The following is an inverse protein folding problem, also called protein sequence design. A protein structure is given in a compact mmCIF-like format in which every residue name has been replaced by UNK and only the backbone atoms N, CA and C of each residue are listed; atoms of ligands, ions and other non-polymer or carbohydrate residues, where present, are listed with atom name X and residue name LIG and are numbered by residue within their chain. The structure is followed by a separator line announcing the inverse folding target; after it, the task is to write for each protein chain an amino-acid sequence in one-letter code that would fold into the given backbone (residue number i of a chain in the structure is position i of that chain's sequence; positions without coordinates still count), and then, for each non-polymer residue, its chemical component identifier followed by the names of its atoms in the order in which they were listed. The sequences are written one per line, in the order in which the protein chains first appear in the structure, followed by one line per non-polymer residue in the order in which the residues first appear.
data_IF_616124002247
#
_entry.id   IF_616124002247
#
_cell.length_a   1.000
_cell.length_b   1.000
_cell.length_c   1.000
_cell.angle_alpha   90.00
_cell.angle_beta   90.00
_cell.angle_gamma   90.00
#
_symmetry.space_group_name_H-M   'P 1'
#
loop_
_entity.id
_entity.type
_entity.pdbx_description
1 polymer ?
#
# COMPACT_ATOMS: atom_id res chain seq x y z
N UNK A 1 -16.12 4.68 1.70
CA UNK A 1 -14.69 3.54 2.14
C UNK A 1 -14.02 4.05 1.06
N UNK A 2 -12.76 4.34 1.75
CA UNK A 2 -11.26 5.33 0.93
C UNK A 2 -10.83 4.43 -0.16
N UNK A 3 -11.42 4.96 -1.41
CA UNK A 3 -11.34 3.96 -2.59
C UNK A 3 -9.38 4.10 -2.83
N UNK A 4 -9.00 5.38 -2.23
CA UNK A 4 -7.23 5.00 -3.05
C UNK A 4 -6.64 4.27 -1.98
N UNK A 5 -7.15 4.14 -0.52
CA UNK A 5 -6.83 3.42 0.44
C UNK A 5 -6.33 1.76 0.12
N UNK A 6 -7.93 1.44 -0.39
CA UNK A 6 -7.98 0.31 -0.97
C UNK A 6 -7.35 -0.16 -2.03
N UNK A 7 -6.97 0.78 -3.26
CA UNK A 7 -5.96 0.73 -4.53
C UNK A 7 -4.49 0.57 -4.17
N UNK A 8 -4.46 1.08 -3.00
CA UNK A 8 -2.85 1.19 -2.50
C UNK A 8 -2.59 -0.53 -1.77
N UNK A 9 -3.68 -0.70 -0.86
CA UNK A 9 -3.53 -1.79 -0.72
C UNK A 9 -3.44 -3.23 -1.13
N UNK A 10 -4.15 -3.43 -2.90
CA UNK A 10 -4.19 -4.20 -3.21
C UNK A 10 -2.89 -3.62 -4.26
N UNK A 11 -2.05 -2.76 -4.48
CA UNK A 11 -0.93 -2.49 -5.80
C UNK A 11 0.12 -3.53 -4.21
N UNK A 12 0.38 -3.01 -2.75
CA UNK A 12 1.24 -3.76 -2.31
C UNK A 12 1.00 -5.36 -1.87
N UNK A 13 -0.72 -5.68 -1.64
CA UNK A 13 -0.49 -7.29 -2.17
C UNK A 13 -0.26 -8.16 -3.64
N UNK A 14 -0.64 -7.19 -4.47
CA UNK A 14 -0.01 -7.94 -6.04
C UNK A 14 1.48 -7.87 -5.68
N UNK A 15 2.24 -6.88 -5.37
CA UNK A 15 3.54 -6.99 -5.15
C UNK A 15 4.20 -8.17 -4.22
N UNK A 16 3.59 -8.06 -3.18
CA UNK A 16 4.51 -9.76 -2.22
C UNK A 16 3.35 -10.73 -3.11
N UNK A 17 2.84 -10.90 -3.87
CA UNK A 17 1.92 -12.20 -4.49
C UNK A 17 3.10 -12.24 -5.65
N UNK A 18 3.31 -11.41 -6.23
CA UNK A 18 4.32 -11.55 -7.51
C UNK A 18 5.67 -11.80 -6.83
N UNK A 19 6.43 -11.45 -5.99
CA UNK A 19 7.88 -11.47 -5.44
C UNK A 19 7.74 -12.75 -4.72
N UNK A 20 6.69 -13.54 -3.92
CA UNK A 20 6.80 -14.48 -3.58
C UNK A 20 6.11 -15.78 -4.20
N UNK A 21 5.09 -15.77 -4.93
CA UNK A 21 4.59 -16.54 -5.95
C UNK A 21 4.66 -16.68 -7.10
N UNK A 22 5.38 -15.65 -8.01
CA UNK A 22 5.57 -15.90 -9.36
C UNK A 22 6.76 -16.07 -9.79
N UNK A 23 6.67 -17.27 -10.39
CA UNK A 23 8.43 -17.17 -11.29
C UNK A 23 9.08 -16.38 -12.12
N UNK A 24 8.26 -14.96 -11.99
CA UNK A 24 8.65 -13.56 -12.51
C UNK A 24 9.23 -12.87 -11.52
N UNK A 25 10.41 -12.39 -10.93
CA UNK A 25 11.04 -11.40 -10.11
C UNK A 25 10.02 -10.16 -10.14
N UNK A 26 9.82 -9.47 -9.02
CA UNK A 26 9.63 -8.31 -9.22
C UNK A 26 10.52 -7.16 -9.75
N UNK A 27 10.13 -6.04 -10.40
CA UNK A 27 11.23 -4.98 -10.96
C UNK A 27 11.51 -3.98 -10.22
N UNK A 28 12.40 -3.24 -9.56
CA UNK A 28 13.05 -2.18 -8.81
C UNK A 28 11.87 -1.11 -8.99
N UNK A 29 11.07 -1.43 -9.96
CA UNK A 29 9.91 0.23 -10.17
C UNK A 29 8.90 -0.43 -10.02
N UNK A 30 8.14 -1.51 -9.92
CA UNK A 30 7.29 -2.37 -8.91
C UNK A 30 7.61 -1.68 -7.58
N UNK A 31 8.71 -2.12 -7.01
CA UNK A 31 9.37 -1.94 -5.10
C UNK A 31 9.07 -0.47 -4.94
N UNK A 32 9.85 0.53 -5.82
CA UNK A 32 9.59 1.78 -5.31
C UNK A 32 8.07 1.87 -5.37
N UNK A 33 7.02 1.75 -7.04
CA UNK A 33 5.54 2.19 -6.52
C UNK A 33 4.99 1.36 -5.15
N UNK A 34 5.31 0.51 -5.02
CA UNK A 34 4.53 -0.32 -3.80
C UNK A 34 4.99 0.40 -2.77
N UNK A 35 6.22 1.44 -2.33
CA UNK A 35 7.01 1.47 -1.19
C UNK A 35 6.00 2.92 -1.25
N UNK A 36 5.76 3.96 -2.25
CA UNK A 36 5.12 4.91 -2.49
C UNK A 36 3.77 4.88 -1.71
N UNK A 37 3.13 3.85 -2.17
CA UNK A 37 1.67 3.04 -2.11
C UNK A 37 1.56 3.01 -0.45
N UNK A 38 2.80 2.17 0.06
CA UNK A 38 2.59 1.90 1.85
C UNK A 38 2.54 3.53 2.47
N UNK A 39 3.60 4.30 1.85
CA UNK A 39 3.84 5.50 2.32
C UNK A 39 2.20 5.93 2.67
N UNK A 40 1.69 6.74 1.57
CA UNK A 40 0.13 7.08 1.93
C UNK A 40 -0.65 6.37 2.59
N UNK A 41 -0.66 5.25 2.46
CA UNK A 41 -2.05 4.42 3.37
C UNK A 41 -1.46 4.54 4.65
N UNK A 42 0.16 4.60 5.24
CA UNK A 42 0.46 5.44 6.58
C UNK A 42 -0.20 6.65 6.80
N UNK A 43 0.09 7.76 6.04
CA UNK A 43 0.00 8.81 6.61
C UNK A 43 -1.42 9.34 6.50
N UNK A 44 -2.28 8.49 5.32
CA UNK A 44 -4.06 8.81 5.52
C UNK A 44 -4.25 7.97 7.06
N UNK A 45 -3.94 7.06 7.32
CA UNK A 45 -4.14 6.19 8.86
C UNK A 45 -3.65 6.96 9.76
N UNK A 46 -2.96 7.93 9.51
CA UNK A 46 -2.42 8.96 10.83
C UNK A 46 -3.33 9.95 10.63
N UNK A 47 -3.56 10.58 9.51
CA UNK A 47 -4.96 11.75 8.93
C UNK A 47 -6.04 11.36 9.59
N UNK A 48 -6.54 10.08 9.27
CA UNK A 48 -7.36 9.80 9.88
C UNK A 48 -7.71 9.08 11.54
N UNK A 49 -6.71 8.97 12.27
CA UNK A 49 -6.63 8.79 13.47
C UNK A 49 -6.75 9.97 14.42
N UNK A 50 -6.38 10.99 13.78
CA UNK A 50 -6.17 12.24 14.39
C UNK A 50 -7.60 13.22 14.32
N UNK A 51 -7.90 12.69 12.93
CA UNK A 51 -9.34 13.18 13.03
C UNK A 51 -10.55 12.56 13.75
N UNK A 52 -9.99 11.37 14.70
CA UNK A 52 -11.04 10.51 15.38
C UNK A 52 -10.17 9.98 16.54
N UNK A 53 -9.98 11.44 17.62
CA UNK A 53 -9.36 11.01 18.90
C UNK A 53 -10.79 11.49 19.66
N UNK A 54 -10.15 9.92 20.05
CA UNK A 54 -11.27 9.11 20.99
C UNK A 54 -12.19 8.13 21.08
N UNK A 55 -12.04 7.42 20.00
CA UNK A 55 -13.07 6.01 19.63
C UNK A 55 -12.44 5.29 20.85
#
# INVERSE_FOLDING_TARGET
MDKDAGRALRALLALKTKAGYSHTSATAEEFKRAGRNAEALVLRARERAARSPGR
#
